data_IF_149320265747
#
_entry.id   IF_149320265747
#
_cell.length_a   1.000
_cell.length_b   1.000
_cell.length_c   1.000
_cell.angle_alpha   90.00
_cell.angle_beta   90.00
_cell.angle_gamma   90.00
#
_symmetry.space_group_name_H-M   'P 1'
#
loop_
_entity.id
_entity.type
_entity.pdbx_description
1 polymer ?
#
# COMPACT_ATOMS: atom_id res chain seq x y z
N UNK A 1 40.14 18.90 19.34
CA UNK A 1 38.79 19.15 19.89
C UNK A 1 37.92 17.94 18.87
N UNK A 2 36.81 17.68 19.36
CA UNK A 2 35.84 16.94 18.52
C UNK A 2 35.46 17.60 17.67
N UNK A 3 34.94 17.14 16.56
CA UNK A 3 34.26 17.49 15.57
C UNK A 3 32.43 17.16 15.77
N UNK A 4 32.16 18.09 15.17
CA UNK A 4 30.33 17.59 14.95
C UNK A 4 30.29 18.16 13.75
N UNK A 5 29.81 16.94 13.40
CA UNK A 5 29.21 17.01 11.54
C UNK A 5 27.78 17.49 11.75
N UNK A 6 26.92 18.02 10.92
CA UNK A 6 25.80 18.99 10.89
C UNK A 6 25.25 19.10 9.32
N UNK A 7 24.32 18.45 8.70
CA UNK A 7 23.27 18.40 7.92
C UNK A 7 21.94 17.52 7.69
N UNK A 8 21.50 18.54 6.53
CA UNK A 8 19.83 17.81 6.59
C UNK A 8 19.86 17.72 4.73
N UNK A 9 19.24 16.04 5.06
CA UNK A 9 19.13 15.47 3.58
C UNK A 9 17.45 15.22 2.94
N UNK A 10 17.32 15.84 1.96
CA UNK A 10 15.53 16.07 1.74
C UNK A 10 16.11 15.89 0.59
N UNK A 11 14.09 15.76 0.05
CA UNK A 11 13.64 15.59 -1.16
C UNK A 11 14.20 16.54 -2.37
N UNK A 12 12.96 16.44 -3.73
CA UNK A 12 12.86 17.57 -4.01
C UNK A 12 11.44 18.68 -3.67
N UNK A 13 10.78 18.19 -2.47
CA UNK A 13 9.56 18.66 -2.12
C UNK A 13 10.32 19.36 -0.51
N UNK A 14 11.29 19.07 0.05
CA UNK A 14 12.12 19.26 1.46
C UNK A 14 11.43 18.11 2.31
N UNK A 15 11.43 17.16 2.46
CA UNK A 15 11.48 15.65 2.72
C UNK A 15 12.34 14.76 3.60
N UNK A 16 12.70 14.46 4.34
CA UNK A 16 13.07 13.88 4.84
C UNK A 16 13.24 12.25 3.68
N UNK A 17 14.72 11.95 3.07
CA UNK A 17 15.14 10.84 2.16
C UNK A 17 14.71 9.54 2.98
N UNK A 18 13.81 8.79 3.00
CA UNK A 18 13.58 7.37 3.63
C UNK A 18 14.16 6.95 2.46
N UNK A 19 14.84 5.36 3.28
CA UNK A 19 15.19 4.56 2.89
C UNK A 19 16.49 4.49 1.48
N UNK A 20 17.54 5.89 1.66
CA UNK A 20 18.21 5.90 0.91
C UNK A 20 19.70 5.62 2.20
N UNK A 21 20.63 4.71 1.30
CA UNK A 21 22.00 4.57 2.30
C UNK A 21 22.87 5.24 3.03
N UNK A 22 22.99 6.81 3.22
CA UNK A 22 23.51 7.85 3.15
C UNK A 22 24.73 7.61 4.44
N UNK A 23 25.93 7.78 4.17
CA UNK A 23 27.03 7.28 5.04
C UNK A 23 27.92 8.75 4.74
N UNK A 24 28.47 9.01 6.64
CA UNK A 24 29.11 10.24 6.67
C UNK A 24 30.84 9.04 6.36
N UNK A 25 32.10 10.02 5.49
CA UNK A 25 32.88 9.56 5.55
C UNK A 25 34.28 9.88 6.33
N UNK A 26 35.61 9.64 6.50
CA UNK A 26 36.45 10.27 6.74
C UNK A 26 37.66 10.24 5.46
N UNK A 27 38.52 10.60 5.62
CA UNK A 27 40.00 10.40 4.92
C UNK A 27 40.76 10.39 5.95
N UNK A 28 40.95 9.06 6.22
CA UNK A 28 42.32 8.54 7.09
C UNK A 28 43.13 8.37 6.25
N UNK A 29 44.76 7.59 7.37
CA UNK A 29 45.71 6.88 6.36
C UNK A 29 45.53 6.02 5.20
N UNK A 30 44.61 5.33 5.86
CA UNK A 30 44.04 4.04 5.04
C UNK A 30 43.07 4.07 3.91
N UNK A 31 43.26 5.43 3.47
CA UNK A 31 41.95 5.84 2.88
C UNK A 31 40.37 6.42 3.46
N UNK A 32 39.26 6.10 2.35
CA UNK A 32 38.10 7.07 3.23
C UNK A 32 37.43 5.38 3.70
N UNK A 33 37.06 5.97 5.44
CA UNK A 33 36.67 5.30 6.54
C UNK A 33 35.43 5.76 6.61
N UNK A 34 34.25 4.85 6.46
CA UNK A 34 33.26 4.96 6.83
C UNK A 34 32.84 5.42 8.52
N UNK A 35 32.19 6.53 9.06
CA UNK A 35 31.99 6.81 10.46
C UNK A 35 30.54 6.51 11.02
N UNK A 36 30.02 6.83 10.32
CA UNK A 36 28.47 6.39 10.65
C UNK A 36 27.29 6.77 9.12
N UNK A 37 26.04 5.99 9.31
CA UNK A 37 24.86 5.63 8.74
C UNK A 37 23.77 6.94 8.83
N UNK A 38 23.70 7.04 8.15
CA UNK A 38 22.56 8.43 8.14
C UNK A 38 21.06 7.78 7.77
N UNK A 39 20.21 7.76 9.12
CA UNK A 39 19.22 6.65 8.66
C UNK A 39 18.02 7.94 8.62
N UNK A 40 17.83 9.09 9.47
CA UNK A 40 16.57 9.89 9.10
C UNK A 40 16.87 10.90 8.75
N UNK A 41 17.37 11.76 7.35
CA UNK A 41 18.32 12.68 6.81
C UNK A 41 18.73 13.46 8.03
N UNK A 42 19.17 13.65 8.40
CA UNK A 42 19.79 14.32 9.30
C UNK A 42 21.14 13.68 9.93
N UNK A 43 22.19 14.42 9.96
CA UNK A 43 23.34 14.12 10.43
C UNK A 43 24.12 14.98 11.74
N UNK A 44 23.87 14.16 12.71
CA UNK A 44 24.48 15.35 14.30
C UNK A 44 25.20 13.88 15.15
N UNK A 45 26.84 13.95 14.44
CA UNK A 45 27.72 13.00 15.26
C UNK A 45 28.76 13.80 15.53
N UNK A 46 29.73 13.65 16.87
CA UNK A 46 30.20 13.75 17.39
C UNK A 46 31.11 12.63 17.22
N UNK A 47 32.38 13.23 16.37
CA UNK A 47 33.68 12.55 15.83
C UNK A 47 34.49 12.69 16.74
N UNK A 48 35.17 11.68 17.24
CA UNK A 48 36.16 11.59 18.06
C UNK A 48 37.53 12.84 17.19
N UNK A 49 38.37 13.55 18.28
CA UNK A 49 38.93 14.37 17.51
C UNK A 49 40.22 13.26 16.17
N UNK A 50 40.06 13.49 15.42
CA UNK A 50 41.06 12.67 14.23
C UNK A 50 41.94 13.83 14.12
N UNK A 51 43.24 12.92 14.40
CA UNK A 51 44.60 13.53 14.77
C UNK A 51 45.28 13.32 12.89
N UNK A 52 46.55 14.10 12.78
CA UNK A 52 46.22 14.87 11.75
C UNK A 52 46.41 14.58 10.08
N UNK A 53 45.57 15.05 9.74
CA UNK A 53 46.23 15.43 8.23
C UNK A 53 47.37 15.91 8.15
N UNK A 54 48.17 16.30 7.08
CA UNK A 54 49.05 16.94 6.44
C UNK A 54 48.89 17.94 7.09
N UNK A 55 49.54 18.45 7.98
CA UNK A 55 49.76 20.08 8.83
C UNK A 55 49.57 20.03 10.39
N UNK A 56 49.79 20.54 11.36
CA UNK A 56 48.63 21.02 12.91
C UNK A 56 48.27 22.22 12.13
N UNK A 57 46.80 21.35 12.61
CA UNK A 57 45.34 22.11 12.26
C UNK A 57 44.54 21.86 11.09
N UNK A 58 45.08 21.45 10.18
CA UNK A 58 44.35 21.29 8.96
C UNK A 58 42.67 19.95 9.60
N UNK A 59 41.71 20.79 9.02
CA UNK A 59 40.35 19.40 9.65
C UNK A 59 40.29 18.55 8.37
N UNK A 60 40.22 17.74 8.81
CA UNK A 60 40.04 15.84 8.20
C UNK A 60 39.00 16.35 6.97
N UNK A 61 39.34 15.96 6.12
CA UNK A 61 38.26 15.95 4.87
C UNK A 61 37.08 15.13 5.24
N UNK A 62 36.18 15.44 5.04
CA UNK A 62 34.83 14.63 5.45
C UNK A 62 34.41 15.15 3.96
N UNK A 63 33.15 13.45 3.70
CA UNK A 63 32.56 13.67 2.55
C UNK A 63 31.23 12.59 3.01
N UNK A 64 30.03 13.18 2.73
CA UNK A 64 28.29 12.40 2.27
C UNK A 64 28.61 11.35 1.15
N UNK A 65 28.15 9.80 1.59
CA UNK A 65 28.37 9.31 0.48
C UNK A 65 26.99 8.60 0.52
N UNK A 66 26.32 8.67 -0.86
CA UNK A 66 24.83 7.65 -1.22
C UNK A 66 25.88 6.29 -1.27
N UNK A 67 25.22 5.43 -0.41
CA UNK A 67 26.08 3.91 -0.66
C UNK A 67 24.43 2.60 -1.11
N UNK A 68 23.14 3.46 -1.05
CA UNK A 68 22.04 2.74 -1.85
C UNK A 68 22.42 1.76 -2.63
N UNK A 69 23.06 2.26 -3.86
CA UNK A 69 23.32 1.22 -5.33
C UNK A 69 24.75 0.57 -4.64
N UNK A 70 25.18 -0.02 -5.93
CA UNK A 70 26.91 -0.85 -6.35
C UNK A 70 28.11 0.34 -6.45
N UNK A 71 27.60 1.29 -6.72
CA UNK A 71 28.39 2.23 -6.94
C UNK A 71 28.33 3.49 -5.99
N UNK A 72 29.80 3.94 -5.08
CA UNK A 72 29.44 4.79 -4.16
C UNK A 72 29.53 6.04 -5.18
N UNK A 73 28.25 6.74 -4.39
CA UNK A 73 28.21 8.23 -5.34
C UNK A 73 28.28 9.60 -3.57
N UNK A 74 29.35 10.55 -4.37
CA UNK A 74 29.57 11.37 -3.39
C UNK A 74 29.17 12.86 -3.69
N UNK A 75 28.28 12.85 -2.37
CA UNK A 75 26.97 13.88 -2.36
C UNK A 75 27.88 14.76 -1.55
N UNK A 76 28.63 15.34 -1.45
CA UNK A 76 28.99 16.51 -0.95
C UNK A 76 30.48 15.90 0.38
N UNK A 77 31.63 16.88 -0.39
CA UNK A 77 32.93 16.64 0.42
C UNK A 77 33.51 18.16 0.80
N UNK A 78 32.84 19.07 0.52
CA UNK A 78 33.20 20.41 1.30
C UNK A 78 32.14 20.95 2.33
N UNK A 79 32.26 20.50 3.19
CA UNK A 79 31.50 21.14 4.61
C UNK A 79 32.33 22.74 4.73
N UNK A 80 30.96 23.41 5.45
CA UNK A 80 31.67 24.63 6.14
C UNK A 80 32.22 24.45 7.13
N UNK A 81 33.48 25.10 7.45
CA UNK A 81 34.28 24.47 9.01
C UNK A 81 33.95 25.75 9.55
N UNK A 82 33.32 25.44 10.96
CA UNK A 82 33.00 26.97 11.79
C UNK A 82 33.90 26.40 13.44
N UNK A 83 34.75 27.32 13.66
CA UNK A 83 35.90 26.91 15.11
C UNK A 83 34.98 27.59 16.09
N UNK A 84 34.99 27.01 17.10
CA UNK A 84 34.37 27.47 18.31
C UNK A 84 35.50 27.28 19.05
N UNK A 85 35.27 27.70 20.44
CA UNK A 85 35.91 27.65 21.33
C UNK A 85 36.52 26.30 21.82
N UNK A 86 35.78 25.27 22.06
CA UNK A 86 35.82 23.90 22.34
C UNK A 86 35.43 22.78 21.36
N UNK A 87 34.90 23.26 20.73
CA UNK A 87 34.52 22.19 18.96
C UNK A 87 34.39 23.00 17.68
N UNK A 88 34.81 21.72 16.80
CA UNK A 88 34.85 22.19 15.27
C UNK A 88 33.54 22.13 14.78
N UNK A 89 32.89 22.45 14.00
CA UNK A 89 31.55 22.07 13.15
C UNK A 89 32.27 22.05 12.12
N UNK A 90 31.63 20.97 11.27
CA UNK A 90 31.32 21.03 9.42
C UNK A 90 30.08 20.65 9.51
N UNK A 91 29.66 21.67 8.72
CA UNK A 91 28.23 21.89 8.36
C UNK A 91 28.11 21.62 7.13
N UNK A 92 26.99 20.82 6.91
CA UNK A 92 27.34 20.37 5.06
C UNK A 92 25.94 21.22 4.38
N UNK A 93 24.88 21.68 5.31
CA UNK A 93 23.47 22.68 4.96
C UNK A 93 22.47 21.88 4.51
N UNK A 94 21.55 22.57 3.84
CA UNK A 94 20.67 21.09 3.51
C UNK A 94 20.68 21.02 1.91
N UNK A 95 21.15 19.58 1.62
CA UNK A 95 21.07 19.09 0.59
C UNK A 95 19.90 18.15 -0.12
N UNK A 96 19.31 19.24 -1.19
CA UNK A 96 18.55 18.40 -2.14
C UNK A 96 18.56 17.19 -2.97
N UNK A 97 18.51 15.92 -2.61
CA UNK A 97 18.92 14.88 -3.98
C UNK A 97 17.64 15.29 -5.20
N UNK A 98 17.51 14.97 -6.04
CA UNK A 98 16.66 14.86 -7.59
C UNK A 98 16.77 13.47 -7.54
N UNK A 99 15.48 12.88 -7.40
CA UNK A 99 15.44 11.37 -8.28
C UNK A 99 15.83 11.04 -9.49
N UNK A 100 15.80 11.74 -10.42
CA UNK A 100 16.59 11.82 -11.70
C UNK A 100 17.99 12.86 -11.25
N UNK A 101 18.50 11.76 -10.93
CA UNK A 101 20.54 12.25 -10.77
C UNK A 101 20.75 12.10 -12.76
N UNK A 102 20.28 12.37 -13.71
CA UNK A 102 21.00 12.67 -14.58
C UNK A 102 22.49 13.23 -14.14
N UNK A 103 23.39 12.75 -14.64
CA UNK A 103 24.73 13.22 -14.39
C UNK A 103 25.24 13.50 -15.00
N UNK A 104 24.91 14.42 -16.23
CA UNK A 104 26.02 15.18 -17.52
C UNK A 104 27.32 15.32 -16.84
N UNK A 105 28.58 15.49 -17.43
CA UNK A 105 29.54 15.51 -17.40
C UNK A 105 29.27 17.13 -17.43
N UNK A 106 29.52 18.02 -16.95
CA UNK A 106 30.06 19.27 -16.89
C UNK A 106 28.84 20.03 -18.15
N UNK A 107 27.66 20.60 -17.41
CA UNK A 107 27.47 22.28 -18.23
C UNK A 107 26.74 22.95 -16.63
N UNK A 108 27.30 24.18 -16.32
CA UNK A 108 26.81 24.60 -15.44
C UNK A 108 25.41 25.41 -15.95
N UNK A 109 24.40 25.29 -15.37
CA UNK A 109 23.21 26.04 -15.39
C UNK A 109 23.57 26.99 -14.31
N UNK A 110 23.08 28.00 -14.75
CA UNK A 110 22.94 29.06 -13.66
C UNK A 110 21.90 29.59 -12.68
N UNK A 111 22.04 29.85 -11.46
CA UNK A 111 21.24 30.07 -10.26
C UNK A 111 21.67 28.94 -8.71
N UNK A 112 22.78 28.18 -8.42
CA UNK A 112 22.46 28.21 -7.21
C UNK A 112 24.07 27.76 -6.90
N UNK A 113 24.88 27.85 -6.06
CA UNK A 113 26.48 28.36 -5.79
C UNK A 113 26.89 26.05 -6.04
N UNK A 114 27.79 26.41 -7.37
CA UNK A 114 28.63 25.47 -7.18
C UNK A 114 30.10 26.05 -7.44
N UNK A 115 30.97 25.81 -6.54
CA UNK A 115 31.74 25.62 -6.07
C UNK A 115 33.06 25.04 -6.91
N UNK A 116 33.87 25.50 -7.52
CA UNK A 116 35.11 24.91 -8.64
C UNK A 116 36.34 24.15 -7.29
N UNK A 117 37.10 23.32 -7.83
CA UNK A 117 38.12 22.85 -7.60
C UNK A 117 39.49 24.10 -7.37
N UNK A 118 40.09 24.24 -6.49
CA UNK A 118 41.16 24.88 -6.64
C UNK A 118 42.21 24.83 -7.92
N UNK A 119 42.40 25.84 -8.51
CA UNK A 119 43.61 25.67 -9.10
C UNK A 119 45.19 26.12 -8.28
N UNK A 120 45.79 25.21 -8.19
CA UNK A 120 47.12 25.97 -7.42
C UNK A 120 48.16 26.55 -8.96
N UNK A 121 48.24 27.91 -8.65
CA UNK A 121 49.26 28.71 -8.99
C UNK A 121 50.67 28.20 -8.77
N UNK A 122 50.97 27.21 -9.35
CA UNK A 122 52.74 27.15 -9.51
C UNK A 122 53.34 27.85 -10.88
N UNK A 123 54.06 28.69 -10.17
CA UNK A 123 55.07 29.59 -10.37
C UNK A 123 55.55 28.83 -11.96
N UNK A 124 55.90 30.18 -13.19
CA UNK A 124 57.18 30.35 -13.88
C UNK A 124 58.41 29.76 -13.50
N UNK A 125 58.81 28.90 -13.98
CA UNK A 125 60.76 28.98 -14.62
C UNK A 125 60.66 27.05 -14.69
N UNK A 126 60.41 26.31 -15.71
CA UNK A 126 60.99 25.16 -16.05
C UNK A 126 60.74 24.78 -16.99
N UNK A 127 60.68 25.67 -18.44
CA UNK A 127 59.75 25.05 -19.95
C UNK A 127 61.11 24.04 -20.28
N UNK A 128 61.15 22.89 -19.97
CA UNK A 128 61.71 21.08 -20.36
C UNK A 128 60.56 21.35 -21.80
N UNK A 129 61.30 20.63 -22.74
CA UNK A 129 60.80 20.05 -23.94
C UNK A 129 59.38 18.74 -23.97
N UNK A 130 58.16 19.25 -24.34
CA UNK A 130 57.62 18.51 -24.42
C UNK A 130 57.44 17.50 -24.80
N UNK A 131 58.05 15.84 -24.06
CA UNK A 131 57.91 15.06 -25.32
C UNK A 131 56.92 14.36 -26.26
N UNK A 132 57.23 14.08 -27.44
CA UNK A 132 56.36 14.18 -28.61
C UNK A 132 54.91 12.68 -28.64
N UNK A 133 54.32 13.13 -27.58
CA UNK A 133 53.22 12.33 -26.91
C UNK A 133 51.66 12.82 -27.25
N UNK A 134 51.97 14.63 -27.37
CA UNK A 134 50.69 15.42 -27.66
C UNK A 134 49.50 14.61 -28.76
N UNK A 135 50.33 14.20 -30.13
CA UNK A 135 49.37 13.77 -31.51
C UNK A 135 48.15 12.42 -30.52
N UNK A 136 49.26 11.29 -30.12
CA UNK A 136 49.04 10.34 -30.12
C UNK A 136 47.29 9.97 -28.98
N UNK A 137 48.11 11.18 -28.06
CA UNK A 137 46.51 11.34 -26.73
C UNK A 137 45.61 12.00 -27.35
N UNK A 138 46.00 12.93 -28.77
CA UNK A 138 44.45 13.44 -28.81
C UNK A 138 43.26 12.28 -30.03
N UNK A 139 44.35 11.43 -30.71
CA UNK A 139 43.65 10.65 -31.49
C UNK A 139 43.02 9.36 -30.65
N UNK A 140 43.60 9.62 -29.84
CA UNK A 140 42.95 8.00 -28.45
C UNK A 140 42.12 9.05 -27.77
N UNK A 141 41.87 9.72 -27.61
CA UNK A 141 41.20 10.62 -27.39
C UNK A 141 39.67 11.19 -28.06
N UNK A 142 39.78 11.12 -29.45
CA UNK A 142 38.87 11.24 -30.55
C UNK A 142 38.46 10.05 -30.84
N UNK A 143 39.13 8.94 -30.69
CA UNK A 143 38.27 7.31 -31.04
C UNK A 143 37.44 7.10 -29.47
N UNK A 144 37.86 7.21 -28.35
CA UNK A 144 37.26 6.85 -26.99
C UNK A 144 35.89 8.11 -27.26
N UNK A 145 35.48 9.33 -27.49
CA UNK A 145 34.65 10.15 -27.79
C UNK A 145 33.97 9.67 -28.77
N UNK A 146 34.16 8.56 -29.95
CA UNK A 146 33.60 7.98 -30.80
C UNK A 146 32.61 7.16 -30.04
N UNK A 147 33.41 6.02 -29.42
CA UNK A 147 33.25 5.23 -28.67
C UNK A 147 32.51 5.11 -28.00
N UNK A 148 32.01 6.52 -27.05
CA UNK A 148 30.95 6.53 -26.12
C UNK A 148 30.07 7.26 -26.56
N UNK A 149 29.86 7.72 -27.58
CA UNK A 149 29.08 8.39 -28.60
C UNK A 149 28.15 6.75 -29.51
N UNK A 150 28.49 6.15 -29.88
CA UNK A 150 28.24 4.68 -29.60
C UNK A 150 27.77 3.71 -29.25
N UNK A 151 28.10 3.91 -27.40
CA UNK A 151 27.56 3.34 -26.01
C UNK A 151 26.33 4.19 -25.96
N UNK A 152 26.40 5.28 -25.90
CA UNK A 152 25.46 6.37 -25.69
C UNK A 152 23.70 6.01 -26.50
N UNK A 153 24.72 5.58 -27.63
CA UNK A 153 23.34 5.21 -29.08
C UNK A 153 22.72 4.12 -28.46
N UNK A 154 23.57 3.11 -28.16
CA UNK A 154 23.23 1.47 -27.58
C UNK A 154 22.19 1.94 -26.70
N UNK A 155 22.62 2.50 -25.69
CA UNK A 155 22.03 2.37 -24.36
C UNK A 155 20.05 3.07 -24.07
N UNK A 156 20.18 4.24 -25.13
CA UNK A 156 19.16 4.77 -25.89
C UNK A 156 18.15 3.83 -26.26
N UNK A 157 18.86 3.14 -27.27
CA UNK A 157 17.87 2.38 -28.11
C UNK A 157 17.64 1.09 -26.80
N UNK A 158 18.22 0.38 -26.22
CA UNK A 158 18.04 -0.32 -24.71
C UNK A 158 16.86 0.28 -24.05
N UNK A 159 16.64 1.63 -24.04
CA UNK A 159 15.75 2.20 -23.02
C UNK A 159 14.71 1.82 -23.56
N UNK A 160 14.75 2.65 -24.52
CA UNK A 160 13.61 2.92 -25.62
C UNK A 160 12.60 1.11 -25.69
N UNK A 161 13.35 -0.19 -25.59
CA UNK A 161 13.73 -1.24 -25.68
C UNK A 161 12.64 -1.88 -24.15
N UNK A 162 13.64 -1.37 -23.55
CA UNK A 162 12.75 -1.40 -21.69
C UNK A 162 11.40 -1.09 -21.75
N UNK A 163 11.34 -0.03 -22.31
CA UNK A 163 9.96 0.58 -22.23
C UNK A 163 8.89 0.36 -22.80
N UNK A 164 9.21 -0.22 -23.93
CA UNK A 164 8.36 -1.00 -24.72
C UNK A 164 7.97 -2.07 -24.56
N UNK A 165 9.17 -3.16 -23.48
CA UNK A 165 8.66 -4.52 -23.09
C UNK A 165 7.73 -4.28 -21.90
N UNK A 166 8.05 -3.20 -21.43
CA UNK A 166 7.19 -2.82 -19.53
C UNK A 166 5.97 -2.02 -20.32
N UNK A 167 5.79 -1.97 -21.02
CA UNK A 167 4.25 -1.47 -21.74
C UNK A 167 4.27 -2.52 -22.16
N UNK A 168 4.95 -3.61 -23.06
CA UNK A 168 3.87 -4.95 -23.21
C UNK A 168 3.56 -5.91 -22.57
N UNK A 169 4.59 -5.91 -21.01
CA UNK A 169 4.38 -6.92 -20.35
C UNK A 169 3.23 -6.32 -19.07
N UNK A 170 2.39 -5.53 -19.13
CA UNK A 170 1.09 -5.13 -18.61
C UNK A 170 1.53 -5.11 -17.08
N UNK A 171 -0.09 -4.77 -16.59
CA UNK A 171 0.03 -5.12 -14.78
C UNK A 171 -0.52 -6.88 -14.50
N UNK A 172 0.70 -7.31 -14.15
CA UNK A 172 1.00 -9.11 -13.82
C UNK A 172 -0.15 -9.44 -12.47
N UNK A 173 -0.85 -9.72 -12.79
CA UNK A 173 -1.54 -10.37 -11.57
C UNK A 173 -2.01 -11.59 -11.22
N UNK A 174 -1.74 -12.37 -9.90
CA UNK A 174 -2.19 -13.79 -9.31
C UNK A 174 -3.64 -13.59 -10.01
N UNK A 175 -4.12 -14.87 -10.86
CA UNK A 175 -5.10 -15.45 -11.23
C UNK A 175 -6.30 -15.61 -9.84
N UNK A 176 -5.70 -16.39 -9.20
CA UNK A 176 -6.32 -16.94 -7.40
C UNK A 176 -6.66 -15.07 -6.87
N UNK A 177 -5.76 -14.27 -7.03
CA UNK A 177 -5.78 -12.74 -6.19
C UNK A 177 -7.26 -12.19 -7.20
N UNK A 178 -6.82 -12.00 -8.11
CA UNK A 178 -8.10 -11.71 -9.02
C UNK A 178 -9.57 -12.49 -8.71
N UNK A 179 -9.83 -13.70 -8.99
CA UNK A 179 -10.80 -14.30 -8.50
C UNK A 179 -11.11 -13.83 -7.14
N UNK A 180 -10.77 -14.43 -5.93
CA UNK A 180 -10.76 -13.99 -4.93
C UNK A 180 -11.72 -11.90 -4.75
N UNK A 181 -10.71 -11.38 -5.15
CA UNK A 181 -10.70 -10.14 -5.17
C UNK A 181 -12.40 -10.01 -6.38
N UNK A 182 -12.78 -10.48 -6.85
CA UNK A 182 -14.28 -10.46 -7.93
C UNK A 182 -15.27 -11.34 -6.80
N UNK A 183 -15.05 -12.27 -6.64
CA UNK A 183 -15.54 -12.75 -4.98
C UNK A 183 -16.09 -11.98 -4.11
N UNK A 184 -15.39 -11.41 -3.73
CA UNK A 184 -15.32 -10.26 -2.22
C UNK A 184 -16.07 -9.05 -2.62
N UNK A 185 -15.66 -8.53 -3.79
CA UNK A 185 -16.27 -7.58 -4.49
C UNK A 185 -18.13 -7.65 -5.03
N UNK A 186 -18.68 -8.84 -5.42
CA UNK A 186 -19.84 -9.48 -5.80
C UNK A 186 -20.33 -9.76 -4.34
N UNK A 187 -19.47 -10.35 -3.58
CA UNK A 187 -20.59 -10.39 -2.17
C UNK A 187 -20.75 -9.21 -1.68
N UNK A 188 -19.56 -8.16 -1.48
CA UNK A 188 -20.27 -6.64 -0.77
C UNK A 188 -21.22 -6.19 -1.80
N UNK A 189 -21.64 -5.89 -2.71
CA UNK A 189 -22.31 -5.71 -3.94
C UNK A 189 -23.68 -6.53 -3.62
N UNK A 190 -23.84 -7.95 -3.31
CA UNK A 190 -24.92 -8.16 -3.00
C UNK A 190 -25.53 -8.44 -1.55
N UNK A 191 -24.75 -7.90 -0.93
CA UNK A 191 -24.88 -7.07 0.41
C UNK A 191 -25.76 -5.85 0.66
N UNK A 192 -25.01 -4.75 -0.04
CA UNK A 192 -25.58 -3.71 -0.34
C UNK A 192 -27.10 -3.81 -0.96
N UNK A 193 -27.16 -4.57 -2.20
CA UNK A 193 -28.50 -5.07 -3.05
C UNK A 193 -29.46 -5.34 -1.76
N UNK A 194 -29.17 -6.09 -0.84
CA UNK A 194 -29.73 -6.56 -0.23
C UNK A 194 -30.80 -5.56 0.97
N UNK A 195 -30.17 -4.05 1.40
CA UNK A 195 -30.55 -3.33 2.19
C UNK A 195 -30.97 -2.26 1.29
N UNK A 196 -31.73 -2.21 0.14
CA UNK A 196 -32.58 -1.21 -0.52
C UNK A 196 -33.79 -1.58 -0.15
N UNK A 197 -34.58 -0.85 -0.42
CA UNK A 197 -36.50 -0.70 0.19
C UNK A 197 -36.86 -1.49 -1.05
N UNK A 198 -36.70 -2.46 -1.98
CA UNK A 198 -37.06 -3.89 -2.23
C UNK A 198 -35.58 -4.19 -2.73
N UNK A 199 -35.71 -5.30 -1.87
CA UNK A 199 -34.26 -6.10 -1.95
C UNK A 199 -34.01 -7.19 -3.06
N UNK A 200 -33.16 -7.17 -4.13
CA UNK A 200 -32.74 -7.96 -5.03
C UNK A 200 -31.54 -8.14 -4.74
N UNK A 201 -31.02 -10.03 -4.87
CA UNK A 201 -29.97 -10.77 -5.24
C UNK A 201 -29.26 -10.58 -6.76
N UNK A 202 -27.75 -10.91 -7.09
CA UNK A 202 -27.08 -11.11 -7.68
C UNK A 202 -27.55 -12.54 -7.99
N UNK A 203 -27.78 -13.45 -8.72
CA UNK A 203 -28.02 -14.50 -9.06
C UNK A 203 -26.44 -15.16 -10.02
N UNK A 204 -26.81 -15.85 -10.83
CA UNK A 204 -25.16 -16.63 -11.21
C UNK A 204 -24.85 -15.69 -12.66
N UNK A 205 -23.55 -15.11 -11.89
CA UNK A 205 -22.85 -14.70 -12.71
C UNK A 205 -22.05 -14.98 -13.41
N UNK A 206 -21.85 -14.99 -14.25
CA UNK A 206 -20.53 -15.57 -15.64
C UNK A 206 -20.06 -14.30 -15.57
N UNK A 207 -18.60 -14.79 -15.89
CA UNK A 207 -17.31 -13.73 -16.05
C UNK A 207 -16.47 -14.21 -17.05
N UNK A 208 -15.95 -14.12 -17.93
CA UNK A 208 -15.16 -13.42 -19.03
C UNK A 208 -13.83 -13.15 -18.99
N UNK A 209 -12.86 -13.25 -18.10
CA UNK A 209 -11.81 -12.59 -17.90
C UNK A 209 -10.82 -12.66 -19.06
N UNK A 210 -9.93 -11.87 -19.77
CA UNK A 210 -9.98 -11.60 -21.13
C UNK A 210 -8.17 -11.11 -20.74
N UNK A 211 -7.03 -11.76 -20.79
CA UNK A 211 -5.65 -11.20 -20.99
C UNK A 211 -4.69 -12.53 -21.07
N UNK A 212 -3.37 -12.15 -21.25
CA UNK A 212 -2.37 -13.34 -21.14
C UNK A 212 -2.13 -14.04 -19.90
N UNK A 213 -1.91 -15.32 -20.34
CA UNK A 213 -1.53 -16.14 -19.34
C UNK A 213 -0.06 -15.92 -19.18
N UNK A 214 0.61 -15.97 -17.53
CA UNK A 214 1.79 -16.13 -17.60
C UNK A 214 2.01 -17.18 -18.14
N UNK A 215 3.71 -17.63 -18.09
CA UNK A 215 4.57 -18.81 -18.25
C UNK A 215 4.50 -19.73 -17.53
N UNK A 216 3.75 -19.66 -16.11
CA UNK A 216 3.28 -20.47 -15.03
C UNK A 216 2.08 -20.75 -14.95
N UNK A 217 1.46 -20.06 -15.86
CA UNK A 217 -0.08 -20.63 -15.75
C UNK A 217 -1.01 -19.69 -14.50
N UNK A 218 -0.19 -19.30 -13.72
CA UNK A 218 -0.88 -18.62 -12.03
C UNK A 218 -1.12 -17.02 -12.07
N UNK A 219 -0.21 -16.70 -13.38
CA UNK A 219 -0.43 -14.95 -13.24
C UNK A 219 -1.29 -14.59 -14.91
N UNK A 220 -1.98 -13.57 -14.83
CA UNK A 220 -2.42 -13.29 -16.03
C UNK A 220 -2.63 -11.37 -15.98
N UNK A 221 -1.89 -11.34 -17.04
CA UNK A 221 -1.57 -9.63 -17.53
C UNK A 221 -2.90 -9.52 -18.39
N UNK A 222 -3.10 -8.38 -17.95
CA UNK A 222 -4.41 -7.28 -18.57
C UNK A 222 -3.76 -5.96 -19.23
N UNK A 223 -3.42 -6.31 -20.42
CA UNK A 223 -2.61 -5.29 -21.18
C UNK A 223 -3.80 -4.44 -21.98
N UNK A 224 -4.69 -4.81 -21.68
CA UNK A 224 -5.72 -4.47 -23.04
C UNK A 224 -5.84 -4.61 -24.57
N UNK A 225 -4.93 -5.83 -24.76
CA UNK A 225 -4.52 -6.32 -26.11
C UNK A 225 -5.43 -7.57 -26.53
N UNK A 226 -6.49 -7.01 -27.11
CA UNK A 226 -7.31 -8.24 -27.79
C UNK A 226 -7.23 -9.31 -28.07
N UNK A 227 -5.87 -9.74 -28.18
CA UNK A 227 -5.29 -11.52 -28.30
C UNK A 227 -5.41 -12.46 -26.85
N UNK A 228 -5.67 -11.78 -26.12
CA UNK A 228 -5.48 -12.89 -24.66
C UNK A 228 -6.33 -13.75 -24.64
N UNK A 229 -6.23 -15.06 -24.33
CA UNK A 229 -6.74 -15.99 -24.24
C UNK A 229 -7.56 -15.78 -23.16
N UNK A 230 -8.95 -15.94 -23.27
CA UNK A 230 -9.96 -15.98 -21.79
C UNK A 230 -10.15 -17.16 -20.94
N UNK A 231 -9.82 -16.77 -19.67
CA UNK A 231 -10.35 -17.63 -18.83
C UNK A 231 -12.01 -17.49 -18.29
N UNK A 232 -12.76 -18.24 -18.22
CA UNK A 232 -14.51 -18.37 -18.14
C UNK A 232 -14.63 -18.64 -16.44
N UNK A 233 -15.02 -18.30 -15.56
CA UNK A 233 -15.16 -18.16 -14.66
C UNK A 233 -17.06 -17.87 -14.07
N UNK A 234 -17.27 -19.37 -13.95
CA UNK A 234 -18.70 -19.07 -12.82
C UNK A 234 -18.60 -19.10 -11.52
N UNK A 235 -19.42 -17.91 -11.30
CA UNK A 235 -19.24 -17.31 -9.36
C UNK A 235 -20.64 -17.45 -8.81
N UNK A 236 -20.51 -18.42 -8.27
CA UNK A 236 -22.23 -19.14 -7.62
C UNK A 236 -21.87 -18.47 -6.15
N UNK A 237 -22.51 -17.79 -5.74
CA UNK A 237 -22.72 -16.71 -4.75
C UNK A 237 -23.95 -17.32 -3.61
N UNK A 238 -23.34 -18.09 -2.48
CA UNK A 238 -23.71 -18.93 -1.80
C UNK A 238 -25.22 -17.83 -1.42
N UNK A 239 -26.16 -18.55 -1.29
CA UNK A 239 -27.11 -17.83 -0.85
C UNK A 239 -27.09 -17.46 1.00
N UNK A 240 -27.19 -16.51 1.66
CA UNK A 240 -27.10 -16.20 3.36
C UNK A 240 -28.50 -17.30 3.28
N UNK A 241 -28.33 -17.98 4.19
CA UNK A 241 -29.13 -18.86 4.89
C UNK A 241 -30.72 -17.74 5.01
N UNK A 242 -31.88 -17.72 4.42
CA UNK A 242 -33.03 -16.38 4.55
C UNK A 242 -33.29 -16.80 6.00
N UNK A 243 -32.56 -15.41 6.95
CA UNK A 243 -32.99 -15.38 7.90
C UNK A 243 -34.39 -14.93 8.33
N UNK A 244 -35.26 -16.08 8.02
CA UNK A 244 -36.87 -15.77 8.47
C UNK A 244 -37.09 -15.10 9.29
N UNK A 245 -37.81 -13.84 9.41
CA UNK A 245 -38.13 -12.55 10.60
C UNK A 245 -38.60 -13.28 11.82
N UNK A 246 -37.95 -12.69 12.83
CA UNK A 246 -39.07 -13.62 14.15
C UNK A 246 -39.52 -12.34 14.48
N UNK A 247 -40.43 -12.49 14.87
CA UNK A 247 -41.87 -11.85 15.68
C UNK A 247 -42.33 -12.31 16.81
N UNK A 248 -42.35 -11.23 17.91
CA UNK A 248 -43.13 -12.16 19.76
C UNK A 248 -44.17 -12.21 18.94
N UNK A 249 -44.76 -13.30 19.53
CA UNK A 249 -46.29 -13.59 19.09
C UNK A 249 -46.90 -13.18 20.22
N UNK A 250 -48.03 -12.83 20.33
CA UNK A 250 -49.08 -11.73 20.97
C UNK A 250 -50.16 -12.63 21.62
N UNK A 251 -50.46 -12.22 22.82
CA UNK A 251 -51.83 -12.91 23.50
C UNK A 251 -52.86 -12.98 23.01
N UNK A 252 -52.94 -13.66 22.90
CA UNK A 252 -54.62 -14.40 22.47
C UNK A 252 -55.53 -14.87 23.80
N UNK A 253 -55.37 -14.83 24.59
CA UNK A 253 -55.86 -15.37 26.10
C UNK A 253 -57.49 -14.66 26.09
N UNK A 254 -58.65 -14.87 26.66
CA UNK A 254 -59.67 -14.64 26.66
C UNK A 254 -60.52 -13.71 25.51
N UNK A 255 -59.79 -14.19 24.33
CA UNK A 255 -59.79 -14.14 22.83
C UNK A 255 -61.31 -15.04 22.16
N UNK A 256 -62.37 -14.58 21.05
CA UNK A 256 -63.03 -15.59 20.63
C UNK A 256 -61.83 -16.46 19.71
N UNK A 257 -62.40 -17.44 19.61
CA UNK A 257 -61.34 -17.64 18.08
C UNK A 257 -61.37 -16.61 17.18
N UNK A 258 -62.44 -16.13 16.19
CA UNK A 258 -62.38 -15.50 15.17
C UNK A 258 -61.46 -14.12 15.54
N UNK A 259 -61.68 -13.57 16.95
CA UNK A 259 -60.27 -12.42 17.19
C UNK A 259 -59.15 -12.75 17.69
N UNK A 260 -58.98 -13.97 17.91
CA UNK A 260 -57.50 -15.01 18.12
C UNK A 260 -56.90 -14.92 16.31
N UNK A 261 -57.58 -15.37 15.65
CA UNK A 261 -57.03 -15.46 14.04
C UNK A 261 -56.93 -13.99 13.43
N UNK A 262 -57.50 -13.17 13.80
CA UNK A 262 -57.34 -12.26 13.20
C UNK A 262 -56.14 -11.21 14.05
N UNK A 263 -55.88 -11.32 15.33
CA UNK A 263 -54.79 -11.14 15.95
C UNK A 263 -53.10 -11.72 15.36
N UNK A 264 -53.12 -13.04 15.19
CA UNK A 264 -52.15 -13.93 14.50
C UNK A 264 -51.91 -13.20 13.58
N UNK A 265 -53.22 -13.70 12.71
CA UNK A 265 -52.89 -13.03 10.94
C UNK A 265 -51.90 -11.79 11.11
N UNK A 266 -52.65 -10.98 11.80
CA UNK A 266 -52.13 -9.59 11.64
C UNK A 266 -50.57 -9.44 11.64
N UNK A 267 -49.58 -10.40 12.25
CA UNK A 267 -48.35 -10.40 12.94
C UNK A 267 -47.84 -11.62 12.15
N UNK A 268 -49.03 -12.28 11.20
CA UNK A 268 -47.62 -13.35 10.12
C UNK A 268 -47.75 -14.88 10.87
N UNK A 269 -48.57 -14.65 12.13
CA UNK A 269 -48.96 -16.15 12.48
C UNK A 269 -49.98 -16.89 11.96
N UNK A 270 -49.97 -18.60 11.86
CA UNK A 270 -51.34 -19.06 11.95
C UNK A 270 -51.90 -19.54 13.11
N UNK A 271 -52.90 -19.85 13.03
CA UNK A 271 -53.82 -20.58 14.70
C UNK A 271 -53.89 -22.16 13.98
N UNK A 272 -53.32 -22.66 14.99
CA UNK A 272 -54.28 -23.92 15.29
C UNK A 272 -54.96 -23.87 16.34
N UNK A 273 -56.52 -24.50 16.15
CA UNK A 273 -57.29 -25.08 17.26
C UNK A 273 -57.64 -25.76 17.93
N UNK A 274 -57.26 -26.16 19.20
CA UNK A 274 -57.76 -27.13 19.83
C UNK A 274 -59.11 -26.47 20.98
N UNK A 275 -59.79 -27.62 21.83
CA UNK A 275 -60.78 -27.27 22.60
C UNK A 275 -60.41 -28.57 23.76
N UNK A 276 -61.19 -27.55 25.22
CA UNK A 276 -60.72 -28.17 26.15
C UNK A 276 -62.08 -28.22 26.89
N UNK A 277 -62.43 -28.81 27.24
CA UNK A 277 -63.77 -28.98 28.38
C UNK A 277 -63.36 -28.05 29.55
N UNK A 278 -64.32 -27.29 30.26
CA UNK A 278 -63.88 -26.24 31.31
C UNK A 278 -64.88 -26.70 32.64
N UNK A 279 -64.81 -26.89 33.81
CA UNK A 279 -65.44 -26.94 34.83
C UNK A 279 -66.45 -25.57 34.65
N UNK A 280 -67.55 -26.23 35.54
CA UNK A 280 -68.97 -25.07 35.22
C UNK A 280 -68.38 -23.49 35.83
N UNK A 281 -67.00 -23.08 37.05
CA UNK A 281 -66.27 -22.42 37.68
C UNK A 281 -65.38 -21.55 37.00
N UNK A 282 -65.22 -21.95 35.63
CA UNK A 282 -63.79 -21.65 34.97
C UNK A 282 -64.00 -21.09 33.73
N UNK A 283 -63.87 -20.30 33.30
CA UNK A 283 -63.35 -19.42 32.24
C UNK A 283 -65.01 -19.50 31.55
N UNK A 284 -64.70 -18.78 30.44
CA UNK A 284 -66.08 -18.46 29.66
C UNK A 284 -65.97 -19.26 28.15
N UNK A 285 -67.11 -19.80 28.23
CA UNK A 285 -67.10 -20.99 27.10
C UNK A 285 -66.67 -20.16 25.80
N UNK A 286 -65.69 -20.79 24.60
CA UNK A 286 -65.82 -20.42 23.53
C UNK A 286 -64.37 -19.06 23.15
N UNK A 287 -63.77 -18.91 24.66
CA UNK A 287 -62.55 -18.10 24.73
C UNK A 287 -61.07 -18.43 24.86
N UNK A 288 -60.07 -18.36 24.11
CA UNK A 288 -58.76 -18.85 24.59
C UNK A 288 -58.64 -19.00 25.93
N UNK A 289 -57.65 -20.06 26.19
CA UNK A 289 -57.39 -20.21 28.15
C UNK A 289 -55.60 -20.30 28.03
N UNK A 290 -55.71 -21.25 26.89
CA UNK A 290 -54.00 -21.32 26.55
C UNK A 290 -53.80 -21.27 25.12
N UNK A 291 -52.48 -20.81 25.11
CA UNK A 291 -51.64 -20.74 23.82
C UNK A 291 -50.38 -21.43 23.74
N UNK A 292 -49.91 -21.75 22.85
CA UNK A 292 -49.01 -22.29 22.51
C UNK A 292 -47.70 -22.00 20.83
N UNK A 293 -46.98 -21.22 20.99
CA UNK A 293 -45.96 -20.19 22.10
C UNK A 293 -46.74 -19.31 23.50
N UNK A 294 -45.82 -19.15 24.25
CA UNK A 294 -46.55 -18.41 25.17
C UNK A 294 -46.87 -16.56 24.70
N UNK A 295 -47.28 -16.15 25.00
CA UNK A 295 -47.29 -14.83 24.98
C UNK A 295 -46.29 -13.92 25.54
N UNK A 296 -45.50 -13.25 24.44
CA UNK A 296 -44.12 -12.63 24.18
C UNK A 296 -43.05 -13.30 23.48
N UNK A 297 -43.43 -14.75 23.53
CA UNK A 297 -42.04 -15.67 22.52
C UNK A 297 -41.63 -15.03 21.31
N UNK A 298 -40.04 -15.23 20.93
CA UNK A 298 -40.32 -14.89 19.58
C UNK A 298 -40.37 -16.34 18.90
N UNK A 299 -40.86 -16.12 17.85
CA UNK A 299 -41.24 -17.45 16.56
C UNK A 299 -40.60 -16.66 15.18
N UNK A 300 -40.11 -17.46 14.50
CA UNK A 300 -40.42 -17.44 12.63
C UNK A 300 -41.88 -16.70 12.28
N UNK A 301 -42.01 -15.91 11.61
CA UNK A 301 -43.12 -15.74 10.62
C UNK A 301 -43.41 -16.97 9.92
N UNK A 302 -45.00 -16.96 10.11
CA UNK A 302 -45.29 -17.83 9.48
C UNK A 302 -45.61 -19.65 10.46
N UNK A 303 -45.35 -19.60 11.18
CA UNK A 303 -45.05 -20.40 12.73
C UNK A 303 -46.54 -20.37 13.15
N UNK A 304 -47.37 -21.82 13.57
CA UNK A 304 -48.25 -22.00 13.91
C UNK A 304 -48.83 -22.00 15.02
N UNK A 305 -49.41 -21.19 16.03
CA UNK A 305 -49.39 -21.20 17.43
C UNK A 305 -50.86 -22.26 17.48
N UNK A 306 -50.81 -22.75 18.96
CA UNK A 306 -51.75 -23.84 18.70
C UNK A 306 -52.30 -22.78 20.22
N UNK A 307 -53.99 -22.72 20.33
CA UNK A 307 -54.46 -22.10 20.71
C UNK A 307 -55.52 -23.11 21.05
N UNK A 308 -55.88 -23.56 22.69
CA UNK A 308 -56.63 -23.93 23.47
C UNK A 308 -57.88 -23.35 23.74
N UNK A 309 -59.15 -24.16 23.15
CA UNK A 309 -60.58 -22.96 23.59
C UNK A 309 -61.52 -23.44 24.55
N UNK A 310 -62.09 -22.93 25.44
CA UNK A 310 -62.83 -23.37 26.82
C UNK A 310 -64.18 -23.99 25.75
N UNK A 311 -64.64 -25.34 25.52
CA UNK A 311 -65.64 -25.40 25.59
C UNK A 311 -66.52 -25.88 26.95
N UNK A 312 -67.77 -25.68 26.93
CA UNK A 312 -68.83 -26.19 28.05
C UNK A 312 -68.45 -27.85 28.23
N UNK A 313 -68.78 -28.38 29.37
CA UNK A 313 -68.37 -29.52 29.46
C UNK A 313 -70.10 -29.54 28.99
N UNK A 314 -70.54 -30.80 28.51
CA UNK A 314 -71.28 -31.30 27.99
C UNK A 314 -72.15 -32.65 29.06
N UNK A 315 -72.02 -32.31 30.14
CA UNK A 315 -72.07 -33.53 31.28
C UNK A 315 -73.44 -32.73 31.52
N UNK A 316 -74.59 -33.11 30.43
CA UNK A 316 -76.40 -33.12 30.60
C UNK A 316 -76.60 -34.07 30.52
N UNK A 317 -77.19 -34.80 31.27
CA UNK A 317 -78.38 -35.54 31.98
C UNK A 317 -78.43 -36.86 32.60
#
# INVERSE_FOLDING_TARGET
>A
MPITAVGHIVDSDGEPIVGRKIVLQALGEQGWTTLQEIRDGTVDVDLPGVGPGRGRGAPVPLRLVDTSTDTELVVSSDPMWTAGDEQLTADFGTLRLREEAVLRPGVVSTGERVIGTPRERIGTDDVRPIPHGIPELREELEIKTSELKNVRLDLSTALTRVEELTATLGTSTEIVDVIAGLGTQLSATNAQLATQTTPFRLAEVKIDLRGRLGTDGSTIVMDGANGGSGISADLVVDAPASTIPTQGVPSVQGLTASAAVRVLRSVGFHLDSATQQLPEDQGVPGQAITQQPAAGAVAEFGTTVLVVFGVRNESDE
#
